data_IF_465161629289
#
_entry.id   IF_465161629289
#
_cell.length_a   1.000
_cell.length_b   1.000
_cell.length_c   1.000
_cell.angle_alpha   90.00
_cell.angle_beta   90.00
_cell.angle_gamma   90.00
#
_symmetry.space_group_name_H-M   'P 1'
#
loop_
_entity.id
_entity.type
_entity.pdbx_description
1 polymer ?
#
# COMPACT_ATOMS: atom_id res chain seq x y z
N UNK A 1 12.36 -19.41 13.76
CA UNK A 1 12.95 -17.93 14.21
C UNK A 1 13.10 -16.94 12.99
N UNK A 2 13.87 -17.02 12.04
CA UNK A 2 13.67 -16.00 10.66
C UNK A 2 12.27 -15.13 10.41
N UNK A 3 11.45 -15.82 10.94
CA UNK A 3 10.14 -15.19 10.45
C UNK A 3 9.77 -14.05 11.77
N UNK A 4 10.24 -14.64 12.99
CA UNK A 4 9.75 -13.77 14.56
C UNK A 4 11.07 -12.62 14.58
N UNK A 5 12.18 -13.03 13.99
CA UNK A 5 12.99 -11.91 13.94
C UNK A 5 12.82 -10.41 12.92
N UNK A 6 12.33 -11.31 11.85
CA UNK A 6 11.56 -10.35 10.92
C UNK A 6 10.50 -9.41 11.68
N UNK A 7 10.15 -9.98 12.28
CA UNK A 7 8.57 -9.28 12.81
C UNK A 7 9.12 -8.35 13.99
N UNK A 8 10.34 -8.78 14.56
CA UNK A 8 10.43 -8.16 15.95
C UNK A 8 11.19 -6.82 15.25
N UNK A 9 11.97 -6.84 14.39
CA UNK A 9 12.68 -5.62 13.56
C UNK A 9 11.75 -4.85 13.10
N UNK A 10 10.64 -5.19 12.14
CA UNK A 10 9.43 -4.71 11.19
C UNK A 10 8.65 -4.01 12.74
N UNK A 11 8.61 -4.43 13.78
CA UNK A 11 7.87 -4.03 14.83
C UNK A 11 8.07 -2.48 15.50
N UNK A 12 10.14 -2.90 15.87
CA UNK A 12 10.69 -1.97 16.43
C UNK A 12 10.97 -1.01 14.96
N UNK A 13 10.90 -1.01 13.84
CA UNK A 13 10.84 0.11 13.11
C UNK A 13 9.56 0.88 12.83
N UNK A 14 8.58 0.23 12.85
CA UNK A 14 7.07 0.85 13.21
C UNK A 14 6.99 1.85 14.07
N UNK A 15 7.49 1.44 14.97
CA UNK A 15 7.68 1.98 16.63
C UNK A 15 8.21 3.06 16.67
N UNK A 16 9.86 2.94 15.80
CA UNK A 16 10.08 4.50 15.74
C UNK A 16 10.16 5.77 15.03
N UNK A 17 9.59 4.60 13.90
CA UNK A 17 9.31 5.80 12.95
C UNK A 17 7.85 6.14 12.32
N UNK A 18 6.54 5.67 13.41
CA UNK A 18 5.49 5.99 13.07
C UNK A 18 5.07 6.75 14.02
N UNK A 19 3.84 7.18 14.14
CA UNK A 19 2.92 7.50 15.47
C UNK A 19 2.74 6.15 16.13
N UNK A 20 2.86 4.85 16.18
CA UNK A 20 2.77 4.28 16.44
C UNK A 20 3.56 3.99 17.75
N UNK A 21 4.44 4.17 18.04
CA UNK A 21 5.53 4.66 19.18
C UNK A 21 5.09 5.48 20.36
N UNK A 22 4.14 6.49 19.94
CA UNK A 22 2.94 7.28 20.93
C UNK A 22 2.08 6.29 21.38
N UNK A 23 2.08 5.20 20.71
CA UNK A 23 0.92 4.24 21.53
C UNK A 23 1.10 3.99 22.58
N UNK A 24 2.93 3.33 22.14
CA UNK A 24 3.48 2.33 23.30
C UNK A 24 3.66 3.58 25.15
N UNK A 25 3.21 4.80 24.83
CA UNK A 25 3.61 5.61 26.08
C UNK A 25 2.00 6.04 26.70
N UNK A 26 0.90 5.47 25.89
CA UNK A 26 0.01 5.06 26.79
C UNK A 26 -0.22 4.56 28.41
N UNK A 27 0.71 3.51 28.73
CA UNK A 27 0.84 3.10 29.95
C UNK A 27 1.27 4.34 30.96
N UNK A 28 1.89 5.22 30.30
CA UNK A 28 2.55 6.88 30.76
C UNK A 28 1.44 7.77 31.18
N UNK A 29 0.50 7.80 30.44
CA UNK A 29 -0.61 8.68 30.70
C UNK A 29 -1.29 8.18 31.62
N UNK A 30 -1.97 6.97 31.48
CA UNK A 30 -2.52 6.15 32.57
C UNK A 30 -2.14 6.45 33.98
N UNK A 31 -0.74 6.15 33.83
CA UNK A 31 -0.01 6.39 35.20
C UNK A 31 -0.19 7.92 36.12
N UNK A 32 0.25 8.97 35.06
CA UNK A 32 0.13 10.06 35.09
C UNK A 32 -1.49 10.24 35.61
N UNK A 33 -2.47 10.11 35.41
CA UNK A 33 -3.67 10.44 35.48
C UNK A 33 -4.82 9.82 36.80
N UNK A 34 -3.48 8.61 37.45
CA UNK A 34 -4.34 8.17 38.54
C UNK A 34 -3.09 8.91 39.72
N UNK A 35 -2.27 9.51 39.18
CA UNK A 35 -1.36 10.44 40.64
C UNK A 35 -2.08 11.56 40.37
N UNK A 36 -2.92 12.20 39.03
CA UNK A 36 -3.74 13.56 39.66
C UNK A 36 -4.95 13.21 40.05
N UNK A 37 -5.64 11.90 40.20
CA UNK A 37 -6.86 11.80 40.99
C UNK A 37 -6.37 11.70 42.23
N UNK A 38 -5.09 11.02 42.38
CA UNK A 38 -4.79 10.50 44.12
C UNK A 38 -4.51 12.29 44.73
N UNK A 39 -4.21 13.35 44.04
CA UNK A 39 -3.52 14.55 44.46
C UNK A 39 -5.08 15.26 44.68
N UNK A 40 -6.24 15.17 44.32
CA UNK A 40 -7.04 15.52 44.02
C UNK A 40 -7.15 16.80 43.00
N UNK A 41 -6.65 16.76 41.82
CA UNK A 41 -6.36 17.66 40.69
C UNK A 41 -7.06 18.12 39.90
N UNK A 42 -7.69 16.58 39.07
CA UNK A 42 -9.15 16.49 38.45
C UNK A 42 -9.89 16.07 38.71
N UNK A 43 -10.97 16.13 38.32
CA UNK A 43 -12.08 15.37 38.85
C UNK A 43 -12.77 14.24 37.61
N UNK A 44 -12.35 14.30 36.44
CA UNK A 44 -12.56 13.22 35.56
C UNK A 44 -11.06 12.94 34.77
N UNK A 45 -11.32 11.88 34.03
CA UNK A 45 -10.04 12.13 32.64
C UNK A 45 -10.25 12.75 31.74
N UNK A 46 -11.57 13.18 31.23
CA UNK A 46 -11.88 14.28 30.29
C UNK A 46 -11.38 15.79 30.66
N UNK A 47 -11.30 16.05 31.79
CA UNK A 47 -10.60 17.20 32.92
C UNK A 47 -9.11 17.17 32.37
N UNK A 48 -8.35 15.88 33.15
CA UNK A 48 -7.49 15.55 32.86
C UNK A 48 -6.39 16.20 31.47
N UNK A 49 -7.52 15.22 30.24
CA UNK A 49 -7.21 15.49 29.23
C UNK A 49 -7.21 16.55 28.91
N UNK A 50 -8.29 18.32 29.20
CA UNK A 50 -8.34 19.21 28.41
C UNK A 50 -7.36 19.54 29.18
N UNK A 51 -7.08 19.73 30.43
CA UNK A 51 -5.82 20.36 30.97
C UNK A 51 -4.38 20.03 30.70
N UNK A 52 -3.99 18.62 30.01
CA UNK A 52 -2.80 18.69 29.56
C UNK A 52 -2.54 18.70 28.20
N UNK A 53 -3.78 18.85 27.23
CA UNK A 53 -3.76 18.67 25.59
C UNK A 53 -4.42 19.94 25.45
N UNK A 54 -5.14 20.75 25.86
CA UNK A 54 -5.80 22.21 25.90
C UNK A 54 -5.15 23.26 25.32
N UNK A 55 -6.07 24.07 24.28
CA UNK A 55 -5.37 24.69 23.79
C UNK A 55 -4.58 26.07 24.08
N UNK A 56 -4.82 26.25 25.66
CA UNK A 56 -3.94 27.16 26.92
C UNK A 56 -3.13 26.58 27.33
N UNK A 57 -1.57 25.42 26.72
CA UNK A 57 -0.68 25.36 27.07
C UNK A 57 0.50 26.46 27.54
N UNK A 58 -0.04 27.23 28.67
CA UNK A 58 0.64 28.34 29.18
C UNK A 58 0.43 27.85 30.61
N UNK A 59 0.52 26.74 30.96
CA UNK A 59 0.95 26.09 32.55
C UNK A 59 2.80 26.56 32.71
N UNK A 60 3.21 27.20 33.05
CA UNK A 60 3.87 27.72 33.62
C UNK A 60 3.46 26.74 35.33
N UNK A 61 3.97 25.51 35.10
CA UNK A 61 3.98 24.78 35.99
C UNK A 61 5.67 24.78 36.60
N UNK A 62 5.87 25.76 37.79
CA UNK A 62 7.44 25.80 37.96
C UNK A 62 7.97 24.44 38.92
N UNK A 63 7.35 23.37 38.62
CA UNK A 63 7.55 22.07 39.10
C UNK A 63 8.03 21.50 38.52
N UNK A 64 9.57 20.81 38.83
CA UNK A 64 10.63 20.22 38.32
C UNK A 64 9.98 18.84 37.62
N UNK A 65 9.04 18.65 37.54
CA UNK A 65 8.61 17.18 37.51
C UNK A 65 8.71 17.25 35.56
N UNK A 66 9.83 16.60 35.09
CA UNK A 66 9.82 16.14 34.05
C UNK A 66 9.04 15.20 33.12
N UNK A 67 8.36 14.79 34.10
CA UNK A 67 7.25 13.96 33.57
C UNK A 67 5.98 14.39 32.67
N UNK A 68 5.36 15.55 32.85
CA UNK A 68 4.54 16.38 31.86
C UNK A 68 4.50 16.49 30.85
N UNK A 69 6.00 16.86 29.84
CA UNK A 69 6.06 16.69 28.82
C UNK A 69 6.78 15.45 28.33
N UNK A 70 6.75 14.07 28.63
CA UNK A 70 6.56 12.96 27.67
C UNK A 70 5.55 12.39 27.69
N UNK A 71 3.95 12.97 27.81
CA UNK A 71 2.85 12.48 27.31
C UNK A 71 2.86 12.39 25.89
N UNK A 72 2.21 11.09 25.43
CA UNK A 72 1.79 10.40 24.33
C UNK A 72 1.27 11.66 23.30
N UNK A 73 1.85 11.51 22.18
CA UNK A 73 1.12 12.58 21.11
C UNK A 73 1.36 14.08 21.73
N UNK A 74 1.65 14.41 22.41
CA UNK A 74 2.37 16.15 23.03
C UNK A 74 3.08 16.99 22.00
N UNK A 75 4.09 16.21 21.31
CA UNK A 75 4.94 16.93 20.07
C UNK A 75 4.95 16.35 19.05
N UNK A 76 4.72 17.17 17.83
CA UNK A 76 4.23 16.94 16.81
C UNK A 76 5.32 16.45 16.45
N UNK A 77 6.05 15.29 16.14
CA UNK A 77 7.48 15.36 15.27
C UNK A 77 7.47 15.31 13.90
N UNK A 78 7.76 16.33 13.37
CA UNK A 78 7.84 16.33 11.66
C UNK A 78 8.05 14.73 10.87
N UNK A 79 8.49 13.36 11.76
CA UNK A 79 9.23 12.38 11.41
C UNK A 79 7.55 11.47 11.08
N UNK A 80 6.76 11.92 11.91
CA UNK A 80 5.74 11.35 12.34
C UNK A 80 4.26 11.18 11.21
N UNK A 81 4.65 12.24 10.06
CA UNK A 81 3.80 12.92 9.25
C UNK A 81 4.33 12.22 7.92
N UNK A 82 3.86 10.28 8.17
CA UNK A 82 4.35 10.21 6.60
C UNK A 82 3.13 10.14 5.93
N UNK A 83 2.22 10.91 5.24
CA UNK A 83 1.61 10.74 4.20
C UNK A 83 2.07 9.61 2.92
N UNK A 84 1.25 8.34 3.42
CA UNK A 84 1.54 7.35 2.67
C UNK A 84 0.66 7.60 1.47
N UNK A 85 1.65 8.52 0.78
CA UNK A 85 1.28 8.66 -0.91
C UNK A 85 1.08 7.25 -1.83
N UNK A 86 0.14 6.57 -1.86
CA UNK A 86 0.66 5.62 -2.95
C UNK A 86 -0.04 6.14 -4.39
N UNK A 87 1.15 6.25 -5.04
CA UNK A 87 1.16 6.21 -6.36
C UNK A 87 0.56 4.88 -7.15
N UNK A 88 -0.81 5.30 -8.13
CA UNK A 88 -1.18 4.15 -8.50
C UNK A 88 -0.38 3.69 -9.44
N UNK A 89 -0.45 1.97 -9.34
CA UNK A 89 0.51 0.91 -10.01
C UNK A 89 -0.28 0.61 -11.43
N UNK A 90 -0.20 1.13 -12.06
CA UNK A 90 -0.74 0.95 -13.59
C UNK A 90 -0.11 -0.51 -14.24
N UNK A 91 -0.54 -1.74 -13.81
CA UNK A 91 -0.11 -2.92 -14.43
C UNK A 91 -0.47 -3.05 -15.88
N UNK A 92 0.30 -2.84 -16.78
CA UNK A 92 0.18 -3.06 -18.30
C UNK A 92 0.40 -4.86 -18.21
N UNK A 93 -0.79 -5.53 -18.75
CA UNK A 93 -0.82 -6.89 -19.30
C UNK A 93 -0.63 -7.07 -20.72
N UNK A 94 0.93 -7.24 -21.01
CA UNK A 94 0.92 -7.21 -22.41
C UNK A 94 0.56 -8.37 -22.29
N UNK A 95 -0.32 -9.12 -23.26
CA UNK A 95 -0.85 -10.01 -23.94
C UNK A 95 0.39 -10.65 -25.23
N UNK A 96 1.18 -11.51 -25.08
CA UNK A 96 2.09 -12.28 -26.01
C UNK A 96 1.19 -12.75 -26.78
N UNK A 97 0.52 -12.63 -28.13
CA UNK A 97 -0.36 -13.24 -29.03
C UNK A 97 0.70 -14.23 -29.64
N UNK A 98 0.75 -15.13 -29.77
CA UNK A 98 1.95 -16.45 -30.05
C UNK A 98 1.28 -16.14 -31.88
N UNK A 99 1.70 -15.32 -32.57
CA UNK A 99 0.94 -15.47 -33.73
C UNK A 99 1.36 -16.90 -34.39
N UNK A 100 1.02 -17.85 -34.75
CA UNK A 100 0.78 -19.05 -35.10
C UNK A 100 0.82 -18.28 -36.99
N UNK A 101 2.17 -18.93 -37.29
CA UNK A 101 2.54 -19.16 -38.66
C UNK A 101 0.98 -19.86 -39.35
N UNK A 102 -0.20 -19.70 -40.24
CA UNK A 102 -0.56 -20.36 -40.77
C UNK A 102 0.44 -21.02 -42.10
N UNK A 103 0.56 -22.39 -41.99
CA UNK A 103 1.27 -22.80 -43.23
C UNK A 103 0.21 -23.59 -44.35
N UNK A 104 -0.17 -22.39 -44.92
CA UNK A 104 -0.94 -22.51 -46.20
C UNK A 104 -0.92 -23.35 -47.07
N UNK A 105 -1.00 -24.86 -47.38
CA UNK A 105 -0.24 -25.77 -47.71
C UNK A 105 -0.58 -25.25 -49.60
N UNK A 106 0.48 -24.85 -49.98
CA UNK A 106 0.45 -24.88 -51.78
C UNK A 106 0.28 -25.22 -52.22
N UNK A 107 -1.13 -25.42 -52.75
CA UNK A 107 -1.44 -26.52 -53.80
C UNK A 107 -0.45 -26.65 -54.86
N UNK A 108 0.24 -27.76 -54.85
CA UNK A 108 1.29 -28.06 -55.84
C UNK A 108 0.04 -28.19 -57.28
N UNK A 109 0.02 -27.44 -58.41
CA UNK A 109 -0.51 -27.30 -59.60
C UNK A 109 0.27 -28.20 -60.51
N UNK A 110 -0.47 -29.54 -59.96
CA UNK A 110 0.43 -30.70 -61.23
C UNK A 110 0.03 -29.88 -62.74
N UNK A 111 0.84 -30.15 -62.86
CA UNK A 111 1.79 -30.03 -64.58
C UNK A 111 1.13 -31.40 -65.72
N UNK A 112 -0.08 -31.03 -65.48
CA UNK A 112 -0.90 -31.82 -66.42
C UNK A 112 -0.30 -31.83 -68.39
N UNK A 113 0.62 -32.10 -68.82
CA UNK A 113 0.97 -31.77 -70.13
C UNK A 113 -0.37 -32.45 -70.71
N UNK A 114 -1.33 -31.44 -70.73
CA UNK A 114 -2.82 -31.71 -71.51
C UNK A 114 -2.14 -32.13 -73.12
N UNK A 115 -1.59 -32.77 -73.52
CA UNK A 115 -1.54 -32.72 -75.05
C UNK A 115 -3.13 -32.87 -76.11
N UNK A 116 -4.05 -32.21 -75.58
CA UNK A 116 -5.63 -32.40 -75.84
C UNK A 116 -5.98 -31.07 -75.93
N UNK A 117 -5.34 -30.24 -75.37
CA UNK A 117 -6.22 -28.72 -75.36
C UNK A 117 -6.49 -27.70 -76.64
N UNK A 118 -7.12 -28.66 -77.58
CA UNK A 118 -7.25 -28.25 -78.42
C UNK A 118 -8.72 -28.71 -79.43
N UNK A 119 -8.75 -29.50 -78.46
CA UNK A 119 -10.52 -30.51 -78.74
C UNK A 119 -11.50 -30.20 -77.79
N UNK A 120 -11.16 -28.99 -76.57
CA UNK A 120 -12.29 -28.40 -75.59
C UNK A 120 -13.27 -27.89 -76.15
N UNK A 121 -13.23 -26.95 -77.14
CA UNK A 121 -14.05 -26.30 -77.94
C UNK A 121 -14.71 -26.33 -78.99
N UNK A 122 -14.90 -28.00 -79.42
CA UNK A 122 -15.98 -28.62 -80.51
C UNK A 122 -17.32 -27.95 -80.77
N UNK A 123 -18.00 -27.04 -81.53
CA UNK A 123 -19.29 -26.56 -81.73
C UNK A 123 -20.10 -28.24 -81.95
N UNK A 124 -21.62 -28.18 -81.44
CA UNK A 124 -22.35 -29.53 -81.10
C UNK A 124 -22.35 -29.34 -83.55
N UNK A 125 -21.46 -30.76 -84.13
CA UNK A 125 -22.02 -31.05 -85.18
C UNK A 125 -23.70 -31.46 -85.21
N UNK A 126 -24.05 -30.89 -86.33
CA UNK A 126 -25.76 -31.06 -86.71
C UNK A 126 -25.37 -32.37 -87.75
N UNK A 127 -26.36 -33.39 -87.60
CA UNK A 127 -26.60 -34.77 -88.48
C UNK A 127 -27.63 -33.83 -89.51
#
# INVERSE_FOLDING_TARGET
MKKVIAIFFLFSFLSANTAFGEVLKLPLLIHHYIEHTQEDKDNSIVDFLVKHYGKDINHHHNDNHHDHDNLPFKTINVHSIQVVYFQPLFIKFSRQIAEKELKIPILQQQNYSNTYLDSIWQPPQAS
#
